data_IF_186965228511
#
_entry.id   IF_186965228511
#
_cell.length_a   1.000
_cell.length_b   1.000
_cell.length_c   1.000
_cell.angle_alpha   90.00
_cell.angle_beta   90.00
_cell.angle_gamma   90.00
#
_symmetry.space_group_name_H-M   'P 1'
#
loop_
_entity.id
_entity.type
_entity.pdbx_description
1 polymer ?
#
# COMPACT_ATOMS: atom_id res chain seq x y z
N UNK A 1 15.71 -6.23 15.87
CA UNK A 1 14.20 -6.10 16.44
C UNK A 1 13.56 -7.68 16.07
N UNK A 2 12.84 -8.20 17.07
CA UNK A 2 12.38 -9.18 16.78
C UNK A 2 11.30 -9.15 15.71
N UNK A 3 10.98 -10.45 15.19
CA UNK A 3 9.54 -10.36 14.23
C UNK A 3 8.70 -10.44 14.73
N UNK A 4 7.35 -9.69 14.21
CA UNK A 4 6.54 -9.29 14.55
C UNK A 4 5.41 -10.63 14.59
N UNK A 5 4.97 -10.87 15.57
CA UNK A 5 4.08 -12.11 15.32
C UNK A 5 3.08 -12.25 14.17
N UNK A 6 2.23 -13.44 14.08
CA UNK A 6 1.59 -13.10 13.32
C UNK A 6 0.21 -12.51 13.63
N UNK A 7 -0.49 -12.95 15.09
CA UNK A 7 -1.31 -11.78 16.12
C UNK A 7 -1.48 -10.55 15.57
N UNK A 8 0.30 -10.35 15.93
CA UNK A 8 0.26 -8.59 16.21
C UNK A 8 0.08 -8.04 14.71
N UNK A 9 0.29 -8.68 13.39
CA UNK A 9 -0.16 -8.24 12.37
C UNK A 9 -1.60 -8.22 12.26
N UNK A 10 -2.22 -8.99 12.58
CA UNK A 10 -3.32 -9.09 12.51
C UNK A 10 -4.31 -8.54 13.12
N UNK A 11 -4.09 -8.00 14.00
CA UNK A 11 -4.43 -6.79 14.56
C UNK A 11 -4.43 -5.55 14.56
N UNK A 12 -3.18 -4.97 13.82
CA UNK A 12 -2.56 -4.43 13.11
C UNK A 12 -3.21 -4.06 12.37
N UNK A 13 -3.67 -4.84 10.88
CA UNK A 13 -4.48 -5.08 9.63
C UNK A 13 -5.89 -4.68 10.51
N UNK A 14 -6.41 -5.18 11.20
CA UNK A 14 -7.69 -5.06 11.88
C UNK A 14 -7.96 -3.25 12.23
N UNK A 15 -7.03 -2.58 12.65
CA UNK A 15 -7.08 -1.37 13.22
C UNK A 15 -6.98 -0.87 11.83
N UNK A 16 -6.42 -0.81 10.95
CA UNK A 16 -5.86 -0.32 9.65
C UNK A 16 -7.13 -0.53 8.72
N UNK A 17 -7.95 -1.18 8.74
CA UNK A 17 -8.94 -1.32 8.17
C UNK A 17 -10.43 -1.00 8.86
N UNK A 18 -10.41 -0.77 10.37
CA UNK A 18 -11.13 0.16 10.94
C UNK A 18 -11.25 2.24 10.65
N UNK A 19 -9.87 2.15 10.24
CA UNK A 19 -9.39 3.55 10.04
C UNK A 19 -9.73 3.52 8.64
N UNK A 20 -9.60 3.39 7.72
CA UNK A 20 -9.50 3.21 6.58
C UNK A 20 -10.77 2.30 5.26
N UNK A 21 -11.52 1.75 6.19
CA UNK A 21 -12.03 0.92 5.92
C UNK A 21 -12.01 0.63 4.26
N UNK A 22 -12.60 0.61 3.29
CA UNK A 22 -12.56 0.41 1.88
C UNK A 22 -11.33 1.00 1.53
N UNK A 23 -10.67 2.25 1.99
CA UNK A 23 -9.57 2.36 1.31
C UNK A 23 -8.59 1.50 1.35
N UNK A 24 -8.23 0.49 2.32
CA UNK A 24 -7.38 -0.79 2.40
C UNK A 24 -7.67 -1.56 1.69
N UNK A 25 -8.81 -1.98 1.69
CA UNK A 25 -9.35 -3.30 0.50
C UNK A 25 -8.82 -2.25 -1.17
N UNK A 26 -8.82 -1.74 -1.35
CA UNK A 26 -8.92 -1.46 -2.95
C UNK A 26 -7.66 -0.72 -3.00
N UNK A 27 -6.62 -0.76 -1.94
CA UNK A 27 -5.09 -0.73 -2.51
C UNK A 27 -4.82 -1.60 -2.20
N UNK A 28 -5.19 -2.54 -1.44
CA UNK A 28 -4.89 -3.97 -1.65
C UNK A 28 -4.90 -4.88 -2.50
N UNK A 29 -6.19 -4.59 -3.66
CA UNK A 29 -6.56 -5.02 -5.04
C UNK A 29 -5.92 -4.40 -5.72
N UNK A 30 -5.36 -2.65 -6.13
CA UNK A 30 -4.62 -2.18 -6.33
C UNK A 30 -3.06 -3.32 -6.35
N UNK A 31 -2.31 -3.13 -5.22
CA UNK A 31 -1.19 -3.73 -5.47
C UNK A 31 -0.98 -5.14 -6.24
N UNK A 32 -2.07 -6.39 -5.90
CA UNK A 32 -2.12 -7.12 -6.47
C UNK A 32 -2.25 -7.38 -7.76
N UNK A 33 -3.13 -6.39 -8.36
CA UNK A 33 -3.30 -6.57 -10.05
C UNK A 33 -2.62 -6.00 -10.70
N UNK A 34 -1.53 -4.77 -9.90
CA UNK A 34 -0.53 -4.08 -10.27
C UNK A 34 0.84 -5.07 -10.53
N UNK A 35 0.55 -6.00 -9.67
CA UNK A 35 1.69 -6.78 -9.00
C UNK A 35 3.32 -6.26 -9.27
N UNK A 36 3.55 -5.08 -8.55
CA UNK A 36 5.20 -4.43 -8.59
C UNK A 36 6.28 -5.47 -8.61
N UNK A 37 6.22 -6.58 -7.64
CA UNK A 37 7.07 -7.01 -7.31
C UNK A 37 6.92 -8.61 -7.84
N UNK A 38 6.10 -8.80 -8.68
CA UNK A 38 5.55 -10.47 -9.36
C UNK A 38 5.61 -11.41 -8.16
N UNK A 39 5.02 -11.15 -7.53
CA UNK A 39 4.85 -12.22 -6.01
C UNK A 39 3.44 -12.65 -6.52
N UNK A 40 2.30 -12.10 -7.07
CA UNK A 40 0.75 -12.17 -6.86
C UNK A 40 0.51 -13.76 -8.09
N UNK A 41 0.48 -15.14 -7.57
CA UNK A 41 0.14 -16.06 -7.42
C UNK A 41 -1.25 -16.65 -7.73
N UNK A 42 -2.31 -15.53 -8.41
CA UNK A 42 -3.64 -15.74 -8.39
C UNK A 42 -4.37 -16.34 -7.49
N UNK A 43 -3.77 -16.95 -6.28
CA UNK A 43 -4.62 -17.74 -5.14
C UNK A 43 -4.33 -16.93 -4.01
N UNK A 44 -3.84 -15.64 -3.64
CA UNK A 44 -3.77 -15.10 -2.36
C UNK A 44 -3.92 -13.62 -2.39
N UNK A 45 -4.72 -13.32 -2.53
CA UNK A 45 -5.17 -11.77 -2.88
C UNK A 45 -4.74 -10.55 -1.46
N UNK A 46 -4.22 -11.29 -0.27
CA UNK A 46 -3.76 -10.47 0.52
C UNK A 46 -2.27 -10.50 0.61
N UNK A 47 -1.37 -11.20 -0.53
CA UNK A 47 0.04 -10.65 -0.99
C UNK A 47 0.74 -9.21 -0.27
N UNK A 48 -0.30 -8.17 -0.68
CA UNK A 48 0.29 -6.90 -0.74
C UNK A 48 -0.19 -6.31 0.69
N UNK A 49 -1.01 -7.10 1.83
CA UNK A 49 -1.52 -5.95 2.91
C UNK A 49 -0.86 -5.45 3.64
N UNK A 50 0.36 -6.34 4.48
CA UNK A 50 1.35 -5.87 4.80
C UNK A 50 2.30 -4.28 4.24
N UNK A 51 2.24 -4.15 2.88
CA UNK A 51 2.71 -3.13 2.13
C UNK A 51 2.11 -2.03 2.37
N UNK A 52 -0.06 -2.19 2.37
CA UNK A 52 -0.36 -1.39 2.49
C UNK A 52 -0.85 -0.93 3.59
N UNK A 53 -0.17 -1.58 5.20
CA UNK A 53 -0.44 -1.04 5.98
C UNK A 53 0.80 0.02 6.45
N UNK A 54 2.15 -0.06 5.67
CA UNK A 54 2.79 0.92 5.81
C UNK A 54 2.75 1.69 4.88
N UNK A 55 1.96 2.16 3.49
CA UNK A 55 1.28 2.94 3.20
C UNK A 55 0.92 3.88 3.24
N UNK A 56 -0.48 3.13 3.52
CA UNK A 56 -1.73 4.07 3.79
C UNK A 56 -1.63 5.23 4.98
N UNK A 57 -0.63 5.22 6.65
CA UNK A 57 -0.41 5.72 7.24
C UNK A 57 0.57 7.13 6.22
N UNK A 58 1.34 7.17 5.20
CA UNK A 58 1.98 8.04 4.83
C UNK A 58 1.48 9.11 3.40
N UNK A 59 0.12 8.48 3.56
CA UNK A 59 -0.81 9.51 2.22
C UNK A 59 -1.06 10.40 3.19
N UNK A 60 -0.88 10.66 4.24
CA UNK A 60 -1.52 11.97 4.72
C UNK A 60 -0.56 13.16 4.69
N UNK A 61 0.45 13.06 4.27
CA UNK A 61 1.64 13.62 4.08
C UNK A 61 2.22 13.89 2.71
N UNK A 62 1.23 13.49 1.24
CA UNK A 62 1.66 13.52 -0.04
C UNK A 62 0.80 15.02 -0.60
N UNK A 63 0.95 15.61 -1.54
CA UNK A 63 0.43 16.64 -1.76
C UNK A 63 -0.04 16.38 -2.88
N UNK A 64 0.79 15.37 -3.55
CA UNK A 64 0.72 15.32 -5.43
C UNK A 64 1.19 13.69 -5.35
N UNK A 65 0.68 13.41 -7.10
CA UNK A 65 1.17 12.15 -7.30
C UNK A 65 2.31 11.69 -7.15
N UNK A 66 3.20 12.55 -7.33
CA UNK A 66 5.02 12.53 -7.54
C UNK A 66 5.15 12.23 -6.01
N UNK A 67 4.22 12.88 -4.54
CA UNK A 67 4.59 12.56 -3.59
C UNK A 67 4.14 11.11 -3.19
N UNK A 68 3.60 10.34 -3.66
CA UNK A 68 2.58 9.29 -3.61
C UNK A 68 3.65 7.60 -4.31
N UNK A 69 3.69 8.70 -5.50
CA UNK A 69 5.18 7.44 -6.06
C UNK A 69 6.68 7.20 -5.52
N UNK A 70 6.76 8.47 -4.42
CA UNK A 70 7.78 8.68 -4.23
C UNK A 70 7.66 7.65 -3.12
N UNK A 71 6.45 7.60 -1.93
CA UNK A 71 6.32 6.95 -1.02
C UNK A 71 6.20 5.52 -0.52
N UNK A 72 5.42 4.91 -1.74
CA UNK A 72 4.86 3.85 -2.39
C UNK A 72 6.26 2.96 -2.64
N UNK A 73 7.23 3.62 -3.15
CA UNK A 73 8.64 3.02 -3.79
C UNK A 73 9.84 3.10 -2.54
N UNK A 74 9.72 4.10 -1.75
CA UNK A 74 10.47 3.88 -0.58
C UNK A 74 10.16 2.49 -0.27
N UNK A 75 8.60 2.55 0.39
CA UNK A 75 7.98 1.37 1.10
C UNK A 75 8.34 0.00 0.60
N UNK A 76 8.18 0.06 -0.72
CA UNK A 76 8.35 -1.13 -1.31
C UNK A 76 9.68 -1.14 -1.66
N UNK A 77 11.05 -0.50 -1.37
CA UNK A 77 12.39 -0.94 -1.18
C UNK A 77 12.64 -1.06 0.31
N UNK A 78 11.80 -0.86 1.37
CA UNK A 78 12.12 -1.63 2.79
C UNK A 78 11.24 -2.85 2.90
N UNK A 79 10.75 -3.09 2.30
CA UNK A 79 10.34 -4.16 2.56
C UNK A 79 10.95 -5.52 1.17
N UNK A 80 11.25 -5.30 0.49
CA UNK A 80 11.66 -6.12 -0.64
C UNK A 80 13.74 -5.63 -1.04
N UNK A 81 13.85 -4.69 -0.71
CA UNK A 81 15.12 -4.38 -0.90
C UNK A 81 15.14 -3.92 -2.79
N UNK A 82 15.02 -4.67 -3.29
CA UNK A 82 15.06 -4.88 -5.19
C UNK A 82 14.13 -4.79 -5.08
N UNK A 83 13.24 -3.28 -5.08
CA UNK A 83 12.00 -2.37 -5.85
C UNK A 83 11.84 -1.98 -6.91
N UNK A 84 13.06 -2.34 -7.72
CA UNK A 84 12.85 -1.64 -9.31
C UNK A 84 12.88 0.03 -9.19
N UNK A 85 13.01 0.66 -10.62
CA UNK A 85 13.12 2.05 -10.52
C UNK A 85 11.77 2.68 -9.74
N UNK A 86 12.19 3.75 -9.66
CA UNK A 86 10.53 4.70 -9.47
C UNK A 86 9.66 4.52 -9.87
N UNK A 87 10.07 4.77 -11.39
CA UNK A 87 8.99 4.89 -12.65
C UNK A 87 8.13 3.68 -12.47
N UNK A 88 8.30 2.86 -12.11
CA UNK A 88 8.16 1.68 -12.30
C UNK A 88 6.31 1.67 -11.28
N UNK A 89 6.10 2.81 -10.85
CA UNK A 89 5.09 2.65 -9.51
C UNK A 89 4.34 3.71 -10.24
N UNK A 90 4.73 4.62 -10.87
CA UNK A 90 3.45 5.38 -11.22
C UNK A 90 2.31 5.17 -11.88
N UNK A 91 1.95 4.05 -12.22
CA UNK A 91 0.66 3.81 -12.26
C UNK A 91 -0.15 3.39 -11.09
N UNK A 92 0.59 2.82 -9.98
CA UNK A 92 0.04 2.86 -8.56
C UNK A 92 -0.05 4.04 -8.15
N UNK A 93 0.75 5.02 -8.03
CA UNK A 93 0.69 6.62 -7.83
C UNK A 93 -0.79 6.88 -8.05
N UNK A 94 -0.68 6.73 -9.27
CA UNK A 94 -1.83 7.13 -10.36
C UNK A 94 -3.09 7.06 -9.49
N UNK A 95 -3.52 5.79 -9.71
CA UNK A 95 -4.85 5.16 -9.14
C UNK A 95 -4.76 5.08 -7.87
N UNK A 96 -3.68 5.59 -7.01
CA UNK A 96 -3.84 4.95 -5.28
C UNK A 96 -3.97 6.70 -5.30
N UNK A 97 -3.84 7.81 -5.72
CA UNK A 97 -3.47 8.87 -5.61
C UNK A 97 -5.25 9.68 -5.69
N UNK A 98 -5.54 9.07 -6.59
CA UNK A 98 -7.35 9.33 -7.03
C UNK A 98 -8.35 8.64 -5.92
N UNK A 99 -7.98 7.12 -5.19
CA UNK A 99 -8.30 6.80 -4.33
C UNK A 99 -8.15 7.35 -2.82
N UNK A 100 -7.35 8.10 -2.68
CA UNK A 100 -7.14 9.05 -1.52
C UNK A 100 -7.71 10.13 -1.53
N UNK A 101 -7.75 10.82 -2.98
CA UNK A 101 -8.69 12.03 -2.57
C UNK A 101 -10.15 11.64 -2.38
N UNK A 102 -10.48 10.52 -3.28
CA UNK A 102 -11.83 10.44 -2.89
C UNK A 102 -12.32 9.71 -1.48
N UNK A 103 -11.13 9.40 -0.73
CA UNK A 103 -11.29 9.21 0.56
C UNK A 103 -11.57 10.54 1.25
N UNK A 104 -10.29 11.30 1.46
CA UNK A 104 -10.67 12.67 1.72
C UNK A 104 -11.49 13.25 1.88
N UNK A 105 -12.26 13.00 0.68
CA UNK A 105 -13.32 13.67 0.44
C UNK A 105 -14.88 13.24 0.77
N UNK A 106 -14.40 12.13 1.78
CA UNK A 106 -15.94 11.52 2.25
C UNK A 106 -15.63 11.85 3.90
N UNK A 107 -14.80 12.44 4.17
CA UNK A 107 -14.60 12.81 5.56
C UNK A 107 -15.32 14.15 5.84
#
# INVERSE_FOLDING_TARGET
MPARTREVIIEEHRQLKAIYGELFDATAALLFRLDPIGINYDTNTDEYEPEVGTILPRLKNCQSQSDVRRIVHEEFVRWFDDAGPQKNYEPIAAELWELWQKFNAKL
#
